data_IF_157838986928
#
_entry.id   IF_157838986928
#
_cell.length_a   1.000
_cell.length_b   1.000
_cell.length_c   1.000
_cell.angle_alpha   90.00
_cell.angle_beta   90.00
_cell.angle_gamma   90.00
#
_symmetry.space_group_name_H-M   'P 1'
#
loop_
_entity.id
_entity.type
_entity.pdbx_description
1 polymer ?
#
# COMPACT_ATOMS: atom_id res chain seq x y z
N UNK A 1 58.50 -4.05 12.54
CA UNK A 1 57.76 -4.67 11.79
C UNK A 1 56.36 -4.64 12.49
N UNK A 2 55.02 -4.15 11.65
CA UNK A 2 53.71 -4.22 12.21
C UNK A 2 53.28 -5.62 11.95
N UNK A 3 52.39 -6.24 12.81
CA UNK A 3 51.28 -7.44 12.49
C UNK A 3 50.56 -6.88 11.58
N UNK A 4 49.83 -7.62 10.76
CA UNK A 4 49.11 -7.72 9.75
C UNK A 4 48.16 -8.35 10.23
N UNK A 5 46.91 -7.39 10.33
CA UNK A 5 45.69 -8.02 10.96
C UNK A 5 44.79 -8.09 9.65
N UNK A 6 44.78 -9.52 9.63
CA UNK A 6 44.18 -9.97 8.57
C UNK A 6 42.32 -9.78 8.81
N UNK A 7 41.60 -8.96 7.98
CA UNK A 7 40.32 -9.01 7.94
C UNK A 7 39.44 -10.14 7.57
N UNK A 8 38.74 -10.92 8.62
CA UNK A 8 37.88 -11.42 7.89
C UNK A 8 36.37 -11.21 7.48
N UNK A 9 35.82 -11.33 6.10
CA UNK A 9 34.47 -10.85 6.50
C UNK A 9 33.34 -11.68 7.05
N UNK A 10 32.91 -10.91 8.17
CA UNK A 10 32.14 -11.14 8.62
C UNK A 10 30.69 -11.39 8.01
N UNK A 11 30.52 -12.33 7.77
CA UNK A 11 29.27 -13.14 7.37
C UNK A 11 28.57 -13.25 8.73
N UNK A 12 27.63 -11.86 8.75
CA UNK A 12 26.23 -12.28 9.66
C UNK A 12 25.12 -13.15 8.84
N UNK A 13 25.26 -14.44 9.14
CA UNK A 13 24.41 -15.17 9.00
C UNK A 13 23.36 -14.95 10.18
N UNK A 14 21.97 -14.59 10.03
CA UNK A 14 21.18 -14.58 11.25
C UNK A 14 19.57 -14.10 10.95
N UNK A 15 18.56 -14.79 10.82
CA UNK A 15 17.49 -14.03 10.75
C UNK A 15 15.95 -13.56 10.08
N UNK A 16 16.99 -14.08 8.52
CA UNK A 16 15.53 -13.41 7.55
C UNK A 16 14.65 -14.72 7.45
N UNK A 17 14.80 -15.85 7.14
CA UNK A 17 14.05 -16.90 6.50
C UNK A 17 12.76 -17.39 7.18
N UNK A 18 12.62 -17.34 9.06
CA UNK A 18 11.45 -17.46 9.33
C UNK A 18 10.20 -16.39 9.37
N UNK A 19 10.49 -15.34 8.80
CA UNK A 19 9.23 -14.50 8.57
C UNK A 19 8.73 -14.04 7.24
N UNK A 20 10.08 -15.04 6.40
CA UNK A 20 9.30 -14.61 4.91
C UNK A 20 8.09 -16.35 5.04
N UNK A 21 8.61 -17.14 5.33
CA UNK A 21 7.47 -18.45 5.19
C UNK A 21 6.37 -17.65 5.76
N UNK A 22 6.28 -16.77 6.80
CA UNK A 22 4.84 -16.61 7.30
C UNK A 22 4.00 -15.81 6.28
N UNK A 23 4.84 -15.09 5.26
CA UNK A 23 3.50 -14.36 4.28
C UNK A 23 2.84 -15.14 3.46
N UNK A 24 1.67 -14.19 3.75
CA UNK A 24 0.13 -15.08 2.99
C UNK A 24 0.11 -14.34 1.61
N UNK A 25 0.01 -13.17 2.00
CA UNK A 25 -0.32 -12.18 0.73
C UNK A 25 0.71 -12.09 -0.46
N UNK A 26 0.21 -12.03 -1.90
CA UNK A 26 1.01 -12.16 -2.82
C UNK A 26 1.50 -11.28 -3.72
N UNK A 27 2.52 -10.71 -3.99
CA UNK A 27 2.80 -9.21 -4.65
C UNK A 27 3.13 -9.72 -6.54
N UNK A 28 2.18 -8.91 -7.24
CA UNK A 28 1.85 -9.24 -8.78
C UNK A 28 2.58 -7.93 -9.24
N UNK A 29 3.58 -7.97 -9.67
CA UNK A 29 3.87 -7.42 -10.51
C UNK A 29 3.23 -7.23 -11.96
N UNK A 30 2.36 -5.82 -12.52
CA UNK A 30 1.50 -5.93 -13.42
C UNK A 30 1.94 -5.00 -14.91
N UNK A 31 2.09 -5.89 -15.59
CA UNK A 31 2.14 -5.14 -17.23
C UNK A 31 1.26 -3.77 -17.19
N UNK A 32 1.97 -3.05 -18.28
CA UNK A 32 0.95 -1.49 -18.84
C UNK A 32 0.25 -2.95 -20.17
N UNK A 33 0.59 -3.75 -20.64
CA UNK A 33 -0.52 -4.59 -21.95
C UNK A 33 -1.72 -5.19 -21.14
N UNK A 34 -1.67 -5.58 -20.12
CA UNK A 34 -2.42 -6.68 -19.12
C UNK A 34 -2.65 -5.85 -17.93
N UNK A 35 -3.31 -4.98 -17.58
CA UNK A 35 -3.52 -4.35 -16.39
C UNK A 35 -4.57 -4.69 -15.40
N UNK A 36 -5.34 -5.55 -15.49
CA UNK A 36 -6.14 -6.20 -15.28
C UNK A 36 -6.07 -7.66 -15.15
N UNK A 37 -4.83 -8.08 -16.24
CA UNK A 37 -4.27 -9.39 -16.03
C UNK A 37 -3.95 -10.05 -14.21
N UNK A 38 -3.29 -11.25 -14.68
CA UNK A 38 -2.87 -11.84 -13.00
C UNK A 38 -1.27 -11.52 -12.84
N UNK A 39 -0.51 -10.51 -13.46
CA UNK A 39 0.38 -10.24 -13.23
C UNK A 39 1.63 -11.23 -12.86
N UNK A 40 2.47 -11.01 -12.88
CA UNK A 40 3.73 -12.02 -12.53
C UNK A 40 3.96 -11.73 -10.84
N UNK A 41 4.22 -13.09 -10.85
CA UNK A 41 4.42 -13.31 -9.06
C UNK A 41 6.03 -12.91 -8.32
N UNK A 42 6.04 -11.41 -7.84
CA UNK A 42 7.22 -11.82 -7.07
C UNK A 42 7.45 -12.39 -5.74
N UNK A 43 8.21 -13.39 -5.23
CA UNK A 43 8.04 -14.33 -4.20
C UNK A 43 9.28 -13.93 -3.12
N UNK A 44 8.68 -13.42 -1.85
CA UNK A 44 9.81 -13.60 -0.94
C UNK A 44 10.66 -14.66 -0.94
N UNK A 45 12.04 -14.43 -0.43
CA UNK A 45 12.84 -15.19 -0.02
C UNK A 45 13.22 -15.85 -1.89
N UNK A 46 12.62 -15.71 -2.33
CA UNK A 46 12.94 -16.23 -3.93
C UNK A 46 13.41 -15.26 -4.61
N UNK A 47 14.85 -14.65 -4.91
CA UNK A 47 15.46 -13.79 -6.06
C UNK A 47 15.31 -13.95 -7.55
N UNK A 48 15.00 -15.27 -7.81
CA UNK A 48 14.56 -15.61 -8.70
C UNK A 48 13.43 -15.12 -9.94
N UNK A 49 12.62 -15.03 -9.06
CA UNK A 49 11.33 -14.20 -9.35
C UNK A 49 11.22 -13.13 -9.49
N UNK A 50 12.40 -12.11 -9.23
CA UNK A 50 12.77 -10.81 -9.78
C UNK A 50 13.28 -10.96 -10.92
N UNK A 51 14.10 -11.47 -11.66
CA UNK A 51 14.58 -11.61 -13.15
C UNK A 51 13.28 -12.38 -14.13
N UNK A 52 12.65 -13.09 -13.36
CA UNK A 52 11.44 -13.96 -14.03
C UNK A 52 10.39 -12.96 -14.48
N UNK A 53 10.55 -12.02 -13.34
CA UNK A 53 9.34 -10.89 -13.95
C UNK A 53 9.84 -9.24 -14.12
N UNK A 54 10.93 -9.33 -14.24
CA UNK A 54 12.04 -8.67 -14.75
C UNK A 54 11.50 -7.27 -14.13
N UNK A 55 11.30 -7.52 -12.56
CA UNK A 55 11.23 -6.59 -11.50
C UNK A 55 12.74 -5.42 -12.49
N UNK A 56 12.83 -4.08 -12.05
CA UNK A 56 13.99 -3.39 -12.49
C UNK A 56 14.69 -2.57 -11.07
N UNK A 57 15.42 -2.78 -10.34
CA UNK A 57 15.48 -2.35 -8.81
C UNK A 57 16.34 -0.67 -9.10
N UNK A 58 16.28 0.08 -10.25
CA UNK A 58 16.76 1.22 -10.13
C UNK A 58 15.59 2.06 -10.51
N UNK A 59 14.72 1.84 -10.73
CA UNK A 59 13.50 2.36 -11.29
C UNK A 59 12.43 2.82 -9.49
N UNK A 60 11.44 3.54 -10.35
CA UNK A 60 10.73 3.54 -8.99
C UNK A 60 9.27 2.39 -9.29
N UNK A 61 8.95 1.79 -7.26
CA UNK A 61 8.14 1.25 -7.18
C UNK A 61 7.00 1.99 -6.93
N UNK A 62 5.54 1.26 -7.04
CA UNK A 62 4.60 1.63 -6.61
C UNK A 62 3.94 0.31 -6.68
N UNK A 63 3.36 -0.26 -4.99
CA UNK A 63 2.65 -1.01 -4.50
C UNK A 63 1.19 -0.63 -4.13
N UNK A 64 0.41 -1.17 -4.26
CA UNK A 64 -0.97 -0.65 -4.17
C UNK A 64 -1.60 -2.18 -4.00
N UNK A 65 -2.40 -1.26 -2.57
CA UNK A 65 -3.41 -1.99 -1.40
C UNK A 65 -4.38 -1.86 -1.99
N UNK A 66 -4.86 -2.81 -1.99
CA UNK A 66 -6.50 -2.91 -2.02
C UNK A 66 -6.73 -2.20 -0.59
N UNK A 67 -8.41 -2.22 -0.32
CA UNK A 67 -9.25 -2.22 0.87
C UNK A 67 -10.15 -3.30 1.10
N UNK A 68 -11.24 -3.10 2.12
CA UNK A 68 -12.26 -4.53 2.65
C UNK A 68 -12.98 -5.04 1.09
N UNK A 69 -13.41 -6.16 1.18
CA UNK A 69 -13.93 -6.71 0.05
C UNK A 69 -15.12 -7.21 0.35
N UNK A 70 -16.49 -7.12 -0.01
CA UNK A 70 -17.54 -8.16 -0.13
C UNK A 70 -17.42 -9.52 -1.20
N UNK A 71 -16.78 -8.93 -2.18
CA UNK A 71 -17.05 -10.29 -3.79
C UNK A 71 -15.89 -11.12 -3.08
N UNK A 72 -14.90 -10.76 -2.41
CA UNK A 72 -13.13 -11.67 -2.29
C UNK A 72 -12.67 -11.37 -3.93
N UNK A 73 -13.01 -10.60 -4.30
CA UNK A 73 -12.61 -10.17 -6.11
C UNK A 73 -11.80 -8.79 -5.98
N UNK A 74 -10.52 -8.78 -7.20
CA UNK A 74 -10.59 -6.96 -7.04
C UNK A 74 -11.21 -6.55 -7.36
N UNK A 75 -11.69 -5.01 -6.97
CA UNK A 75 -11.99 -3.79 -7.87
C UNK A 75 -11.76 -3.60 -9.11
N UNK A 76 -12.78 -3.45 -10.27
CA UNK A 76 -12.06 -2.48 -11.39
C UNK A 76 -11.49 -1.41 -11.51
N UNK A 77 -11.18 -0.60 -10.26
CA UNK A 77 -10.53 0.73 -9.86
C UNK A 77 -8.86 0.28 -10.13
N UNK A 78 -8.10 -1.16 -9.53
CA UNK A 78 -6.92 -1.43 -9.82
C UNK A 78 -6.63 -1.74 -10.89
N UNK A 79 -6.77 -2.12 -12.02
CA UNK A 79 -6.30 -2.06 -12.89
C UNK A 79 -6.45 -0.73 -13.98
N UNK A 80 -7.11 0.31 -13.80
CA UNK A 80 -7.24 1.59 -14.15
C UNK A 80 -6.03 2.57 -12.92
N UNK A 81 -6.03 2.00 -12.05
CA UNK A 81 -5.00 2.77 -11.08
C UNK A 81 -3.57 2.11 -11.86
N UNK A 82 -2.78 0.86 -12.37
CA UNK A 82 -1.94 0.22 -13.03
C UNK A 82 -1.72 0.84 -14.43
N UNK A 83 -2.88 0.98 -15.02
CA UNK A 83 -2.70 2.37 -16.58
C UNK A 83 -2.42 3.70 -16.35
N UNK A 84 -2.96 4.17 -15.41
CA UNK A 84 -2.66 5.71 -15.06
C UNK A 84 -1.14 5.66 -14.86
N UNK A 85 -0.49 4.67 -13.86
CA UNK A 85 0.77 4.59 -13.18
C UNK A 85 1.90 4.20 -14.23
N UNK A 86 1.25 3.53 -15.18
CA UNK A 86 2.29 3.63 -16.16
C UNK A 86 2.27 4.17 -17.42
N UNK A 87 1.37 5.01 -17.41
CA UNK A 87 1.20 6.43 -18.35
C UNK A 87 1.90 7.36 -17.69
N UNK A 88 1.78 7.82 -17.07
CA UNK A 88 2.45 8.62 -15.45
C UNK A 88 4.03 8.40 -15.67
N UNK A 89 4.67 7.23 -15.38
CA UNK A 89 5.88 6.36 -14.95
C UNK A 89 6.50 5.70 -15.85
N UNK A 90 6.31 5.38 -17.42
CA UNK A 90 6.44 4.22 -18.01
C UNK A 90 7.51 3.60 -17.67
N UNK A 91 8.32 3.62 -17.44
CA UNK A 91 9.17 2.71 -16.40
C UNK A 91 9.20 1.84 -15.59
N UNK A 92 8.23 2.33 -14.30
CA UNK A 92 8.16 1.92 -13.49
C UNK A 92 7.57 0.52 -12.94
N UNK A 93 8.18 0.02 -11.74
CA UNK A 93 7.90 -1.42 -11.38
C UNK A 93 5.72 -0.50 -11.14
N UNK A 94 5.22 -1.44 -11.69
CA UNK A 94 3.66 -1.58 -10.72
C UNK A 94 3.22 -2.52 -10.12
N UNK A 95 3.21 -2.81 -8.73
CA UNK A 95 2.77 -4.02 -7.87
C UNK A 95 1.37 -4.35 -7.53
N UNK A 96 0.80 -4.73 -7.04
CA UNK A 96 -0.24 -4.74 -6.79
C UNK A 96 0.05 -5.74 -5.75
N UNK A 97 -0.75 -5.72 -4.45
CA UNK A 97 -0.64 -6.53 -3.36
C UNK A 97 -2.39 -7.04 -3.11
N UNK A 98 -2.27 -8.38 -3.26
CA UNK A 98 -3.41 -9.65 -3.34
C UNK A 98 -3.26 -9.39 -1.78
N UNK A 99 -4.32 -9.54 -0.73
CA UNK A 99 -4.66 -10.20 0.39
C UNK A 99 -6.19 -10.77 0.57
N UNK A 100 -6.90 -10.80 -0.58
CA UNK A 100 -8.38 -10.65 -0.86
C UNK A 100 -9.11 -12.04 0.45
N UNK A 101 -7.76 -12.76 0.75
CA UNK A 101 -8.26 -13.84 1.76
C UNK A 101 -8.37 -13.07 3.27
N UNK A 102 -7.75 -12.28 3.33
CA UNK A 102 -7.94 -11.62 4.75
C UNK A 102 -8.78 -10.54 4.46
N UNK A 103 -8.79 -9.82 3.68
CA UNK A 103 -9.68 -8.83 3.42
C UNK A 103 -10.92 -8.95 3.20
N UNK A 104 -11.60 -10.42 2.87
CA UNK A 104 -12.90 -10.48 2.52
C UNK A 104 -13.10 -11.39 3.99
N UNK A 105 -13.63 -10.98 5.10
CA UNK A 105 -13.52 -11.24 6.31
C UNK A 105 -15.10 -10.38 6.84
N UNK A 106 -15.05 -10.97 8.02
CA UNK A 106 -16.15 -9.51 8.63
C UNK A 106 -15.39 -8.23 8.94
N UNK A 107 -15.92 -7.44 9.21
CA UNK A 107 -15.28 -5.86 8.76
C UNK A 107 -14.10 -6.17 9.83
N UNK A 108 -14.64 -5.84 10.68
CA UNK A 108 -13.37 -5.86 12.04
C UNK A 108 -12.48 -6.98 12.20
N UNK A 109 -12.74 -8.24 11.85
CA UNK A 109 -11.79 -9.57 11.71
C UNK A 109 -10.65 -8.80 10.54
N UNK A 110 -11.70 -8.42 8.92
CA UNK A 110 -10.73 -7.73 8.05
C UNK A 110 -9.51 -6.26 8.68
N UNK A 111 -10.27 -5.51 9.33
CA UNK A 111 -9.35 -4.24 10.02
C UNK A 111 -8.75 -4.69 10.66
N UNK A 112 -8.61 -5.44 11.78
CA UNK A 112 -7.22 -6.32 12.38
C UNK A 112 -6.17 -7.07 11.69
N UNK A 113 -6.90 -8.01 10.30
CA UNK A 113 -5.72 -8.63 9.84
C UNK A 113 -4.75 -7.33 8.87
N UNK A 114 -4.91 -5.93 8.61
CA UNK A 114 -4.10 -4.94 8.11
C UNK A 114 -3.05 -4.87 8.62
N UNK A 115 -2.95 -5.20 10.12
CA UNK A 115 -1.27 -4.85 11.24
C UNK A 115 -0.74 -6.43 10.50
N UNK A 116 -1.26 -7.85 10.40
CA UNK A 116 -0.78 -8.81 9.91
C UNK A 116 -0.12 -8.70 8.27
N UNK A 117 -0.96 -7.84 7.36
CA UNK A 117 -0.73 -7.58 5.76
C UNK A 117 0.60 -6.56 5.74
N UNK A 118 0.30 -5.52 6.83
CA UNK A 118 1.48 -4.40 6.98
C UNK A 118 2.86 -5.23 7.58
N UNK A 119 2.91 -6.25 8.16
CA UNK A 119 3.86 -6.89 8.22
C UNK A 119 4.52 -7.95 7.03
N UNK A 120 3.34 -8.34 6.25
CA UNK A 120 3.98 -8.94 5.23
C UNK A 120 4.47 -8.06 4.32
N UNK A 121 3.66 -6.40 4.28
CA UNK A 121 4.34 -6.03 3.41
C UNK A 121 6.16 -5.12 3.53
N UNK A 122 6.08 -4.92 5.23
CA UNK A 122 7.53 -4.93 5.55
C UNK A 122 8.76 -5.74 5.38
N UNK A 123 8.55 -7.11 5.52
CA UNK A 123 9.00 -8.23 5.49
C UNK A 123 9.30 -8.19 3.73
N UNK A 124 8.21 -8.15 2.68
CA UNK A 124 8.92 -7.69 1.43
C UNK A 124 9.44 -7.02 1.04
N UNK A 125 9.28 -5.32 1.69
CA UNK A 125 10.19 -4.39 1.07
C UNK A 125 11.56 -4.27 1.76
N UNK A 126 11.21 -5.25 3.25
CA UNK A 126 12.67 -5.25 3.30
C UNK A 126 14.08 -6.56 2.71
N UNK A 127 12.66 -7.42 2.32
CA UNK A 127 13.83 -8.79 1.26
C UNK A 127 14.10 -7.82 0.04
N UNK A 128 13.43 -7.05 -0.77
CA UNK A 128 13.60 -6.38 -1.89
C UNK A 128 14.79 -5.99 -2.06
N UNK A 129 14.96 -5.04 -1.12
CA UNK A 129 16.00 -4.12 -1.03
C UNK A 129 16.97 -5.34 -0.47
N UNK A 130 17.16 -6.14 0.04
CA UNK A 130 17.79 -7.11 0.48
C UNK A 130 18.93 -7.40 -0.71
N UNK A 131 17.70 -8.70 -1.67
CA UNK A 131 17.85 -9.38 -2.68
C UNK A 131 18.42 -8.06 -3.94
N UNK A 132 17.91 -7.25 -4.21
CA UNK A 132 17.97 -6.54 -5.45
C UNK A 132 18.50 -5.33 -4.82
N UNK A 133 19.12 -4.94 -4.12
CA UNK A 133 19.79 -3.24 -3.77
C UNK A 133 18.44 -2.28 -4.05
N UNK A 134 17.17 -2.63 -4.37
CA UNK A 134 16.31 -1.82 -4.42
C UNK A 134 16.51 -0.60 -3.47
N UNK A 135 16.53 0.69 -3.93
CA UNK A 135 16.34 1.84 -2.64
C UNK A 135 14.64 1.91 -2.07
N UNK A 136 14.54 2.25 -0.61
CA UNK A 136 13.27 1.86 0.24
C UNK A 136 12.58 3.21 -0.33
N UNK A 137 13.52 4.12 -0.44
CA UNK A 137 13.13 5.83 -0.75
C UNK A 137 12.41 5.90 -2.47
N UNK A 138 12.77 4.87 -3.32
CA UNK A 138 12.16 4.85 -4.60
C UNK A 138 10.41 3.60 -4.31
N UNK A 139 10.13 3.63 -3.08
CA UNK A 139 9.24 3.02 -2.82
C UNK A 139 8.05 3.71 -2.98
N UNK A 140 6.69 3.22 -3.57
CA UNK A 140 5.33 4.23 -3.16
C UNK A 140 4.34 3.72 -2.92
N UNK A 141 3.83 3.56 -1.75
CA UNK A 141 2.58 2.55 -1.20
C UNK A 141 1.56 3.69 -1.34
N UNK A 142 0.34 2.58 -2.42
CA UNK A 142 -0.69 3.90 -2.26
C UNK A 142 -1.95 2.62 -1.90
N UNK A 143 -2.41 2.88 -0.68
CA UNK A 143 -3.50 2.36 -0.01
C UNK A 143 -5.18 2.69 -0.20
N UNK A 144 -5.80 2.02 -0.42
CA UNK A 144 -7.12 2.48 -0.06
C UNK A 144 -8.45 1.70 0.91
N UNK A 145 -8.87 3.21 1.38
CA UNK A 145 -9.93 2.01 2.86
C UNK A 145 -8.81 1.68 4.10
N UNK A 146 -9.15 0.37 4.20
CA UNK A 146 -8.73 -0.87 4.76
C UNK A 146 -6.65 -0.92 4.58
N UNK A 147 -6.58 -0.92 3.13
CA UNK A 147 -5.16 -1.02 2.89
C UNK A 147 -4.22 0.49 2.90
N UNK A 148 -4.78 1.69 3.41
CA UNK A 148 -4.57 2.92 3.19
C UNK A 148 -3.76 2.43 5.33
N UNK A 149 -4.14 2.11 6.20
CA UNK A 149 -3.48 1.39 7.63
C UNK A 149 -2.82 0.12 7.27
N UNK A 150 -2.93 -0.84 6.19
CA UNK A 150 -1.81 -1.50 6.10
C UNK A 150 -0.93 -0.71 5.75
N UNK A 151 -0.86 -0.22 5.01
CA UNK A 151 0.40 0.69 4.29
C UNK A 151 1.07 1.51 5.62
N UNK A 152 0.27 1.97 6.42
CA UNK A 152 0.74 2.66 7.44
C UNK A 152 1.79 1.49 8.35
N UNK A 153 1.11 0.66 8.94
CA UNK A 153 1.35 -0.62 9.63
C UNK A 153 2.79 -0.71 8.64
N UNK A 154 3.10 -1.16 7.24
CA UNK A 154 4.35 -1.80 6.82
C UNK A 154 5.26 -0.62 7.28
N UNK A 155 5.28 0.87 6.78
CA UNK A 155 6.03 1.38 7.32
C UNK A 155 6.59 1.40 9.24
N UNK A 156 5.43 1.13 10.14
CA UNK A 156 5.71 0.47 11.57
C UNK A 156 6.05 -0.41 11.61
N UNK A 157 6.17 -1.48 11.11
CA UNK A 157 7.26 -2.83 11.34
C UNK A 157 8.04 -2.90 10.49
N UNK A 158 8.99 -1.91 9.60
CA UNK A 158 9.84 -1.45 9.10
C UNK A 158 11.16 -1.04 9.94
N UNK A 159 12.32 -1.20 9.96
CA UNK A 159 13.46 -0.94 11.16
C UNK A 159 13.48 0.51 11.02
N UNK A 160 13.24 0.79 9.97
CA UNK A 160 13.05 2.73 9.70
C UNK A 160 12.16 3.11 8.97
N UNK A 161 11.30 3.01 9.31
CA UNK A 161 10.04 3.78 8.84
C UNK A 161 10.71 5.14 7.27
N UNK A 162 11.20 6.05 8.04
CA UNK A 162 11.77 6.88 7.48
C UNK A 162 12.40 6.79 6.08
N UNK A 163 12.80 5.85 6.01
CA UNK A 163 13.77 5.38 4.68
C UNK A 163 12.66 4.79 3.71
N UNK A 164 11.44 4.52 3.90
CA UNK A 164 9.70 4.22 2.71
C UNK A 164 9.89 5.80 2.60
N UNK A 165 9.87 5.71 0.83
CA UNK A 165 9.47 6.51 0.29
C UNK A 165 8.56 7.34 0.42
N UNK A 166 7.09 6.90 0.14
CA UNK A 166 5.91 7.73 0.17
C UNK A 166 4.84 6.85 0.53
N UNK A 167 3.98 6.77 1.37
CA UNK A 167 2.41 6.57 1.65
C UNK A 167 1.80 7.21 0.91
N UNK A 168 0.74 7.53 -0.29
CA UNK A 168 -1.17 7.95 -0.12
C UNK A 168 -1.75 6.49 -0.08
N UNK A 169 -2.48 7.97 1.17
CA UNK A 169 -3.83 7.40 1.57
C UNK A 169 -5.18 7.52 0.84
N UNK A 170 -6.02 6.97 0.40
CA UNK A 170 -7.06 7.32 -0.45
C UNK A 170 -8.07 6.47 0.61
N UNK A 171 -8.86 7.20 1.11
CA UNK A 171 -9.90 7.51 2.00
C UNK A 171 -9.96 6.58 2.54
N UNK A 172 -8.62 6.72 3.85
CA UNK A 172 -8.46 5.31 4.84
C UNK A 172 -9.64 4.98 5.77
N UNK A 173 -9.31 3.74 6.19
CA UNK A 173 -11.19 3.78 6.73
C UNK A 173 -10.97 4.56 8.19
N UNK A 174 -12.41 4.92 8.29
CA UNK A 174 -12.88 5.47 9.66
C UNK A 174 -13.08 4.60 10.54
N UNK A 175 -14.35 3.13 10.49
CA UNK A 175 -14.61 2.71 11.79
C UNK A 175 -13.11 1.90 12.05
N UNK A 176 -13.11 1.70 13.71
CA UNK A 176 -11.52 1.05 14.10
C UNK A 176 -10.70 1.84 14.40
N UNK A 177 -10.31 2.81 13.66
CA UNK A 177 -9.20 3.43 13.16
C UNK A 177 -9.34 4.95 13.82
N UNK A 178 -10.51 5.64 13.63
CA UNK A 178 -10.52 7.36 14.18
C UNK A 178 -10.69 7.21 15.59
N UNK A 179 -10.25 8.23 15.89
CA UNK A 179 -9.06 8.09 17.46
C UNK A 179 -8.34 7.60 17.98
N UNK A 180 -7.83 6.84 17.24
CA UNK A 180 -6.37 5.87 17.39
C UNK A 180 -5.36 6.41 17.53
N UNK A 181 -4.52 5.89 18.20
CA UNK A 181 -2.77 6.29 18.46
C UNK A 181 -2.25 5.78 17.02
N UNK A 182 -0.99 6.80 16.78
CA UNK A 182 -0.55 6.61 15.47
C UNK A 182 -0.24 5.35 15.06
N UNK A 183 0.57 4.63 16.45
CA UNK A 183 1.12 3.15 16.46
C UNK A 183 -0.17 2.24 15.97
N UNK A 184 -1.60 2.76 15.73
CA UNK A 184 -2.62 1.55 15.33
C UNK A 184 -3.22 2.41 13.93
N UNK A 185 -2.98 2.96 13.28
CA UNK A 185 -3.50 3.88 12.40
C UNK A 185 -2.17 3.85 11.05
N UNK A 186 -2.78 4.51 10.25
CA UNK A 186 -2.09 5.90 9.17
C UNK A 186 -1.74 6.75 10.54
N UNK A 187 -0.23 6.92 9.94
CA UNK A 187 0.32 7.97 10.69
C UNK A 187 1.59 8.88 9.58
N UNK A 188 1.89 9.97 10.10
CA UNK A 188 2.81 10.25 9.16
C UNK A 188 4.52 9.74 9.71
N UNK A 189 4.43 9.36 10.51
CA UNK A 189 5.60 8.80 11.02
C UNK A 189 5.73 7.35 10.14
N UNK A 190 5.00 6.99 9.50
CA UNK A 190 5.24 5.41 8.82
C UNK A 190 6.15 5.46 7.34
N UNK A 191 6.50 6.69 6.81
CA UNK A 191 6.89 6.62 5.48
C UNK A 191 8.07 8.34 5.85
N UNK A 192 8.81 8.83 5.00
CA UNK A 192 9.41 9.63 4.74
C UNK A 192 8.21 11.32 4.57
N UNK A 193 7.66 10.76 3.77
CA UNK A 193 6.62 11.17 3.46
C UNK A 193 5.18 10.84 3.10
N UNK A 194 3.71 11.38 3.69
CA UNK A 194 2.15 10.57 3.79
C UNK A 194 1.99 12.01 3.20
N UNK A 195 0.76 11.77 2.26
CA UNK A 195 -0.19 12.43 1.58
C UNK A 195 -1.42 11.25 1.63
N UNK A 196 -2.63 11.79 2.42
CA UNK A 196 -3.66 11.71 2.50
C UNK A 196 -5.26 12.27 1.82
N UNK A 197 -5.96 11.36 0.49
CA UNK A 197 -7.12 12.10 0.40
C UNK A 197 -8.32 11.70 1.42
N UNK A 198 -9.41 12.85 1.74
CA UNK A 198 -10.44 12.26 2.42
C UNK A 198 -11.43 12.64 1.46
N UNK A 199 -12.26 11.50 1.06
CA UNK A 199 -13.25 11.74 0.49
C UNK A 199 -14.80 11.41 0.71
N UNK A 200 -14.90 10.73 1.86
CA UNK A 200 -16.10 10.05 2.48
C UNK A 200 -16.61 10.36 3.79
N UNK A 201 -15.76 11.75 4.42
CA UNK A 201 -15.62 11.87 5.67
C UNK A 201 -17.59 11.86 6.32
N UNK A 202 -18.69 11.67 5.48
CA UNK A 202 -19.45 12.06 6.42
C UNK A 202 -20.26 10.79 7.43
N UNK A 203 -20.78 11.86 8.50
CA UNK A 203 -21.03 10.56 9.85
C UNK A 203 -20.73 11.63 11.10
N UNK A 204 -20.92 10.91 11.70
CA UNK A 204 -20.25 11.14 13.54
C UNK A 204 -18.96 10.46 13.03
N UNK A 205 -17.46 11.03 14.18
CA UNK A 205 -16.42 9.95 14.06
C UNK A 205 -16.75 9.13 14.24
N UNK A 206 -15.96 7.94 13.96
CA UNK A 206 -15.93 6.86 13.80
C UNK A 206 -17.36 5.98 13.23
N UNK A 207 -18.48 6.99 12.94
CA UNK A 207 -19.43 6.18 12.13
C UNK A 207 -19.25 6.61 10.23
N UNK A 208 -18.38 7.13 10.19
CA UNK A 208 -17.90 7.16 8.97
C UNK A 208 -17.19 6.81 8.73
N UNK A 209 -17.54 6.09 7.03
CA UNK A 209 -17.15 5.26 6.36
C UNK A 209 -15.39 5.94 5.93
N UNK A 210 -14.52 6.88 5.87
CA UNK A 210 -13.53 7.28 5.92
C UNK A 210 -13.22 7.61 7.23
N UNK A 211 -12.04 8.05 7.70
CA UNK A 211 -11.56 8.59 8.63
C UNK A 211 -11.23 10.11 8.53
N UNK A 212 -11.66 10.54 9.71
CA UNK A 212 -11.54 12.09 9.26
C UNK A 212 -10.79 13.14 9.90
N UNK A 213 -10.04 12.49 11.37
CA UNK A 213 -8.76 13.19 11.55
C UNK A 213 -7.53 13.07 10.53
N UNK A 214 -7.04 14.00 10.84
CA UNK A 214 -5.79 14.16 9.30
C UNK A 214 -4.88 12.77 10.58
N UNK A 215 -4.38 12.56 9.22
CA UNK A 215 -3.64 11.17 9.38
C UNK A 215 -2.09 11.40 8.64
N UNK A 216 -2.00 12.45 7.83
CA UNK A 216 -0.77 12.08 6.90
C UNK A 216 -0.07 13.90 7.19
N UNK A 217 1.32 13.97 6.56
CA UNK A 217 1.88 15.25 6.63
C UNK A 217 0.89 15.78 5.87
N UNK A 218 0.00 15.39 4.59
CA UNK A 218 -0.64 16.55 4.04
C UNK A 218 -2.04 15.71 4.25
N UNK A 219 -3.26 16.32 4.29
CA UNK A 219 -3.92 15.86 3.73
C UNK A 219 -5.23 17.04 3.59
N UNK A 220 -5.42 16.25 2.49
CA UNK A 220 -6.40 16.90 1.60
C UNK A 220 -7.83 16.15 1.73
N UNK A 221 -8.83 17.46 1.30
CA UNK A 221 -10.41 17.33 1.65
C UNK A 221 -10.89 17.57 0.56
N UNK A 222 -10.97 16.80 -0.31
CA UNK A 222 -11.72 17.57 -1.80
C UNK A 222 -13.18 17.63 -1.44
N UNK A 223 -13.96 18.69 -1.71
CA UNK A 223 -14.93 19.26 -1.75
C UNK A 223 -15.18 19.05 -0.09
N UNK A 224 -14.93 19.53 0.72
CA UNK A 224 -15.01 18.75 1.83
C UNK A 224 -14.83 18.19 2.72
N UNK A 225 -14.73 16.88 1.42
CA UNK A 225 -13.84 15.42 1.97
C UNK A 225 -15.33 14.89 2.61
N UNK A 226 -16.34 15.17 2.49
CA UNK A 226 -17.82 14.38 2.98
C UNK A 226 -18.51 14.19 2.36
N UNK A 227 -18.61 14.47 1.18
CA UNK A 227 -19.72 13.78 -0.29
C UNK A 227 -19.02 14.38 -1.24
N UNK A 228 -18.60 13.33 -2.90
CA UNK A 228 -17.95 14.52 -3.90
C UNK A 228 -19.29 14.19 -4.63
N UNK A 229 -18.86 15.50 -5.61
CA UNK A 229 -20.27 15.60 -6.27
C UNK A 229 -20.22 14.44 -7.44
N UNK A 230 -21.80 14.02 -7.79
CA UNK A 230 -21.93 13.10 -8.50
C UNK A 230 -21.97 11.79 -8.01
N UNK A 231 -21.84 11.32 -6.50
CA UNK A 231 -22.06 10.08 -5.99
C UNK A 231 -23.24 10.09 -5.18
N UNK A 232 -23.68 11.13 -4.84
CA UNK A 232 -25.69 11.34 -4.66
C UNK A 232 -26.48 11.19 -5.25
N UNK A 233 -27.30 9.92 -5.22
CA UNK A 233 -28.45 9.99 -6.22
C UNK A 233 -28.88 11.02 -6.88
N UNK A 234 -29.37 12.10 -6.02
CA UNK A 234 -29.63 13.39 -5.99
C UNK A 234 -28.93 14.44 -7.05
N UNK A 235 -27.59 14.32 -6.97
CA UNK A 235 -26.56 14.96 -7.85
C UNK A 235 -26.48 14.22 -8.95
N UNK A 236 -26.56 12.80 -9.46
CA UNK A 236 -26.36 12.27 -10.63
C UNK A 236 -27.20 12.72 -11.21
N UNK A 237 -29.16 12.76 -11.14
CA UNK A 237 -29.96 13.44 -11.92
C UNK A 237 -29.85 14.73 -11.99
N UNK A 238 -29.17 15.46 -10.88
CA UNK A 238 -29.00 16.93 -11.56
C UNK A 238 -27.91 17.27 -12.55
N UNK A 239 -27.14 16.53 -12.55
CA UNK A 239 -25.96 16.68 -13.55
C UNK A 239 -26.65 16.55 -15.11
N UNK A 240 -27.31 15.21 -15.22
CA UNK A 240 -28.16 14.74 -16.56
C UNK A 240 -29.22 16.28 -17.14
N UNK A 241 -29.76 16.71 -16.16
CA UNK A 241 -30.29 17.93 -15.85
C UNK A 241 -29.73 19.15 -16.97
N UNK A 242 -28.27 19.27 -16.32
CA UNK A 242 -27.30 20.29 -16.76
C UNK A 242 -26.37 20.14 -17.98
N UNK A 243 -26.48 18.94 -18.17
CA UNK A 243 -25.82 18.51 -19.43
C UNK A 243 -26.87 17.87 -20.55
N UNK A 244 -28.15 18.61 -20.82
CA UNK A 244 -28.58 17.68 -21.96
C UNK A 244 -28.03 16.51 -22.82
N UNK A 245 -29.12 15.62 -22.93
CA UNK A 245 -28.98 14.99 -24.07
C UNK A 245 -28.34 15.14 -25.54
#
# INVERSE_FOLDING_TARGET
>A
RRPSVTIHPMLRAGTAEPQLESIRSRFQLRSADEPEGPGCQLVPGQPESLTQCRFQPSVKTFLIIHGWTLSGMFEGWIGKMVSALHARESAANIVVLDWLDRAHQHYPVAAANTRVVGRDVAVFLEWLEEASNHPLENVHLIGYSLGAHAAGFAGEHMRNPARLGRITGLDPAGPTFEGRESAERLSPEDAGFVDVLHTHTRGSPGLSIGIKQPVGHLDVYPNGGSNQPGCDIRDMFGGLASNGL
#
